data_IF_058678267922
#
_entry.id   IF_058678267922
#
_cell.length_a   1.000
_cell.length_b   1.000
_cell.length_c   1.000
_cell.angle_alpha   90.00
_cell.angle_beta   90.00
_cell.angle_gamma   90.00
#
_symmetry.space_group_name_H-M   'P 1'
#
loop_
_entity.id
_entity.type
_entity.pdbx_description
1 polymer ?
#
# COMPACT_ATOMS: atom_id res chain seq x y z
N UNK A 1 23.98 -7.60 21.25
CA UNK A 1 23.93 -8.16 20.15
C UNK A 1 25.34 -7.72 19.62
N UNK A 2 25.93 -8.26 18.70
CA UNK A 2 26.81 -8.08 17.87
C UNK A 2 26.93 -7.23 16.50
N UNK A 3 27.36 -6.02 16.23
CA UNK A 3 26.55 -5.24 15.13
C UNK A 3 26.83 -6.53 13.89
N UNK A 4 27.75 -6.80 13.76
CA UNK A 4 27.86 -8.27 12.50
C UNK A 4 25.87 -9.04 12.75
N UNK A 5 26.22 -9.46 13.89
CA UNK A 5 24.53 -10.54 13.63
C UNK A 5 23.28 -9.74 13.51
N UNK A 6 22.78 -8.38 13.70
CA UNK A 6 22.31 -7.07 13.23
C UNK A 6 22.12 -6.98 11.53
N UNK A 7 23.40 -6.39 11.31
CA UNK A 7 23.53 -6.41 9.82
C UNK A 7 23.01 -7.92 8.65
N UNK A 8 23.70 -9.09 9.29
CA UNK A 8 23.48 -10.18 8.73
C UNK A 8 21.52 -9.92 8.86
N UNK A 9 21.05 -10.15 10.04
CA UNK A 9 19.71 -10.14 10.16
C UNK A 9 19.02 -8.87 9.57
N UNK A 10 19.52 -7.80 9.37
CA UNK A 10 18.95 -6.70 8.29
C UNK A 10 18.90 -7.32 6.53
N UNK A 11 20.13 -8.16 6.70
CA UNK A 11 20.84 -8.50 5.11
C UNK A 11 19.61 -9.88 4.61
N UNK A 12 19.64 -10.81 5.80
CA UNK A 12 18.41 -11.99 5.71
C UNK A 12 16.81 -11.52 5.34
N UNK A 13 16.49 -10.14 6.26
CA UNK A 13 15.17 -10.12 5.94
C UNK A 13 14.74 -8.95 4.78
N UNK A 14 15.53 -8.41 4.39
CA UNK A 14 15.59 -7.79 2.81
C UNK A 14 15.59 -8.47 1.82
N UNK A 15 16.30 -9.27 1.93
CA UNK A 15 16.59 -10.06 0.71
C UNK A 15 15.66 -11.37 0.75
N UNK A 16 15.83 -11.98 1.54
CA UNK A 16 14.76 -12.82 2.16
C UNK A 16 13.31 -12.32 1.49
N UNK A 17 12.48 -11.62 2.06
CA UNK A 17 10.95 -11.18 1.86
C UNK A 17 11.29 -10.33 0.17
N UNK A 18 12.11 -9.65 -0.37
CA UNK A 18 12.46 -9.60 -1.46
C UNK A 18 12.37 -10.41 -2.87
N UNK A 19 13.53 -11.79 -2.35
CA UNK A 19 13.10 -12.67 -3.26
C UNK A 19 11.79 -13.62 -2.87
N UNK A 20 10.37 -13.58 -2.26
CA UNK A 20 9.44 -14.04 -1.93
C UNK A 20 8.46 -13.07 -2.80
N UNK A 21 8.78 -11.79 -3.00
CA UNK A 21 7.90 -10.74 -3.16
C UNK A 21 8.08 -10.82 -5.15
N UNK A 22 9.26 -10.63 -5.30
CA UNK A 22 9.48 -11.04 -6.55
C UNK A 22 9.60 -12.56 -7.20
N UNK A 23 9.66 -13.60 -6.59
CA UNK A 23 9.12 -14.86 -6.89
C UNK A 23 7.52 -14.84 -7.55
N UNK A 24 6.49 -14.34 -6.17
CA UNK A 24 5.59 -13.73 -6.53
C UNK A 24 5.17 -13.27 -7.91
N UNK A 25 5.94 -12.09 -8.02
CA UNK A 25 5.70 -11.74 -9.89
C UNK A 25 6.01 -12.32 -10.49
N UNK A 26 7.38 -13.01 -10.51
CA UNK A 26 7.46 -13.81 -11.70
C UNK A 26 6.23 -14.87 -11.70
N UNK A 27 5.93 -15.50 -10.72
CA UNK A 27 4.54 -16.29 -11.22
C UNK A 27 3.40 -15.74 -11.88
N UNK A 28 2.86 -14.82 -11.46
CA UNK A 28 2.35 -13.61 -12.09
C UNK A 28 2.55 -13.72 -13.65
N UNK A 29 3.62 -12.71 -13.48
CA UNK A 29 3.96 -12.55 -15.19
C UNK A 29 3.72 -14.16 -15.94
N UNK A 30 4.91 -15.03 -15.53
CA UNK A 30 3.87 -16.37 -16.37
C UNK A 30 3.38 -17.30 -16.39
N UNK A 31 1.68 -16.64 -15.65
CA UNK A 31 0.86 -17.29 -15.53
C UNK A 31 0.08 -16.35 -16.75
N UNK A 32 0.06 -15.46 -16.48
CA UNK A 32 -1.09 -14.34 -17.17
C UNK A 32 0.02 -12.94 -18.10
N UNK A 33 0.34 -12.86 -18.66
CA UNK A 33 1.64 -12.07 -19.46
C UNK A 33 0.49 -10.48 -19.62
N UNK A 34 -1.20 -10.58 -19.90
CA UNK A 34 -1.72 -9.54 -19.83
C UNK A 34 -2.40 -8.41 -19.08
N UNK A 35 -2.01 -8.91 -17.77
CA UNK A 35 -2.52 -8.49 -16.58
C UNK A 35 -1.52 -7.61 -15.70
N UNK A 36 -1.86 -6.32 -15.47
CA UNK A 36 -0.71 -5.49 -14.58
C UNK A 36 -0.20 -6.36 -13.15
N UNK A 37 0.32 -7.50 -13.34
CA UNK A 37 1.14 -7.71 -12.19
C UNK A 37 1.65 -6.94 -11.15
N UNK A 38 2.51 -6.00 -11.72
CA UNK A 38 2.74 -5.06 -10.88
C UNK A 38 2.31 -4.55 -9.82
N UNK A 39 1.16 -4.41 -9.72
CA UNK A 39 0.15 -4.16 -8.88
C UNK A 39 0.28 -5.22 -7.75
N UNK A 40 0.25 -6.76 -7.91
CA UNK A 40 0.54 -7.29 -7.05
C UNK A 40 2.13 -7.33 -6.33
N UNK A 41 2.51 -7.08 -7.08
CA UNK A 41 3.92 -7.16 -6.51
C UNK A 41 4.30 -5.46 -5.56
N UNK A 42 3.71 -4.52 -6.68
CA UNK A 42 3.51 -3.04 -5.75
C UNK A 42 2.91 -3.50 -4.23
N UNK A 43 1.79 -4.06 -4.25
CA UNK A 43 1.17 -4.49 -3.13
C UNK A 43 1.62 -5.14 -2.07
N UNK A 44 2.08 -5.90 -2.18
CA UNK A 44 3.16 -7.24 -1.43
C UNK A 44 3.91 -6.11 -0.60
N UNK A 45 5.26 -5.18 -1.89
CA UNK A 45 6.16 -4.64 -1.24
C UNK A 45 6.00 -3.40 0.08
N UNK A 46 4.35 -2.69 -0.35
CA UNK A 46 4.15 -1.95 0.78
C UNK A 46 3.47 -2.72 1.83
N UNK A 47 2.91 -3.86 1.90
CA UNK A 47 2.20 -5.04 2.71
C UNK A 47 3.45 -5.15 3.81
N UNK A 48 4.80 -5.37 3.53
CA UNK A 48 5.32 -5.92 3.60
C UNK A 48 6.49 -4.63 4.80
N UNK A 49 6.51 -3.55 4.00
CA UNK A 49 6.94 -1.93 4.47
C UNK A 49 6.15 -1.64 5.75
N UNK A 50 4.76 -1.65 5.57
CA UNK A 50 3.80 -1.60 6.74
C UNK A 50 3.69 -2.50 7.84
N UNK A 51 4.07 -4.08 7.80
CA UNK A 51 3.88 -4.57 8.99
C UNK A 51 5.62 -4.20 9.95
N UNK A 52 6.83 -4.10 8.88
CA UNK A 52 7.77 -3.63 9.57
C UNK A 52 7.91 -2.34 10.23
N UNK A 53 7.10 -1.40 9.72
CA UNK A 53 6.83 -0.37 10.14
C UNK A 53 5.95 -0.35 11.53
N UNK A 54 5.00 -1.35 11.87
CA UNK A 54 4.38 -1.52 12.95
C UNK A 54 5.63 -2.19 14.03
N UNK A 55 6.04 -3.21 13.42
CA UNK A 55 7.33 -3.63 13.61
C UNK A 55 8.17 -2.22 14.71
N UNK A 56 8.93 -2.09 13.96
CA UNK A 56 9.44 -0.51 14.42
C UNK A 56 8.87 0.16 15.28
N UNK A 57 7.79 0.55 15.25
CA UNK A 57 7.24 1.25 16.33
C UNK A 57 6.87 0.52 17.43
N UNK A 58 6.63 -0.57 17.71
CA UNK A 58 6.61 -1.22 18.88
C UNK A 58 7.93 -1.46 19.25
N UNK A 59 9.17 -1.65 18.36
CA UNK A 59 10.52 -1.73 18.80
C UNK A 59 10.68 -0.59 19.23
N UNK A 60 10.87 1.20 19.03
CA UNK A 60 10.69 2.25 19.48
C UNK A 60 10.09 2.58 21.08
N UNK A 61 8.99 1.82 21.31
CA UNK A 61 8.12 2.13 21.95
C UNK A 61 8.58 0.86 23.55
N UNK A 62 9.26 -0.47 23.52
CA UNK A 62 9.76 -1.24 23.98
C UNK A 62 11.15 -0.62 24.42
N UNK A 63 12.19 -0.50 23.52
CA UNK A 63 13.49 -0.55 23.59
C UNK A 63 14.22 0.65 23.56
N UNK A 64 13.48 1.83 22.69
CA UNK A 64 14.28 3.23 22.54
C UNK A 64 13.77 4.28 23.34
N UNK A 65 12.81 3.97 24.26
CA UNK A 65 12.11 4.64 24.89
C UNK A 65 12.77 5.24 26.32
N UNK A 66 14.12 4.43 26.08
CA UNK A 66 14.83 4.36 27.74
C UNK A 66 16.44 5.62 26.92
N UNK A 67 16.57 5.35 25.76
CA UNK A 67 17.87 5.67 24.74
C UNK A 67 17.77 6.71 24.07
N UNK A 68 16.43 7.34 23.79
CA UNK A 68 16.85 8.87 23.59
C UNK A 68 15.39 9.97 23.97
N UNK A 69 16.00 10.44 25.02
CA UNK A 69 14.62 11.63 25.12
C UNK A 69 13.79 12.13 24.05
N UNK A 70 12.79 11.67 24.40
CA UNK A 70 11.31 11.72 23.71
C UNK A 70 11.36 11.32 21.96
N UNK A 71 11.50 9.95 21.75
CA UNK A 71 10.88 10.23 20.26
C UNK A 71 9.92 9.39 20.19
N UNK A 72 9.06 8.27 21.05
CA UNK A 72 7.32 8.23 20.78
C UNK A 72 6.81 9.41 20.49
N UNK A 73 6.87 10.57 21.34
CA UNK A 73 5.96 11.60 21.23
C UNK A 73 6.41 12.06 19.96
N UNK A 74 7.11 12.21 19.17
CA UNK A 74 7.39 12.79 17.76
C UNK A 74 6.89 12.23 16.80
N UNK A 75 7.31 10.76 16.93
CA UNK A 75 7.05 9.95 15.80
C UNK A 75 5.30 9.11 16.14
N UNK A 76 4.73 8.64 17.44
CA UNK A 76 3.34 8.43 17.11
C UNK A 76 2.21 9.56 16.58
N UNK A 77 2.10 10.94 16.79
CA UNK A 77 1.09 11.60 15.68
C UNK A 77 1.24 11.47 14.10
N UNK A 78 2.67 11.16 14.04
CA UNK A 78 2.99 10.82 12.07
C UNK A 78 1.99 9.40 11.98
N UNK A 79 2.51 8.33 12.37
CA UNK A 79 1.92 7.23 12.27
C UNK A 79 0.58 7.48 12.68
N UNK A 80 -0.57 8.10 13.78
CA UNK A 80 -1.78 8.45 13.74
C UNK A 80 -2.46 9.25 12.75
N UNK A 81 -1.86 9.90 12.50
CA UNK A 81 -2.54 10.85 11.18
C UNK A 81 -2.36 10.46 9.36
N UNK A 82 -1.56 9.27 9.14
CA UNK A 82 -1.22 8.73 8.65
C UNK A 82 -2.73 7.52 8.84
N UNK A 83 -2.37 6.86 9.90
CA UNK A 83 -3.48 5.69 9.72
C UNK A 83 -4.78 6.01 9.58
N UNK A 84 -5.29 7.37 10.58
CA UNK A 84 -6.58 8.02 10.85
C UNK A 84 -7.03 8.62 9.13
N UNK A 85 -6.33 8.86 8.37
CA UNK A 85 -6.48 9.89 6.90
C UNK A 85 -6.62 8.64 6.10
N UNK A 86 -5.69 7.70 6.24
CA UNK A 86 -6.06 6.16 4.89
C UNK A 86 -6.95 5.56 5.14
N UNK A 87 -7.64 5.48 6.68
CA UNK A 87 -8.98 4.84 7.35
C UNK A 87 -10.31 5.71 6.51
N UNK A 88 -10.20 7.16 7.02
CA UNK A 88 -11.05 7.20 6.15
C UNK A 88 -11.24 7.42 4.94
N UNK A 89 -10.49 7.92 4.10
CA UNK A 89 -10.58 7.21 2.65
C UNK A 89 -10.95 6.08 2.30
N UNK A 90 -10.12 5.35 2.74
CA UNK A 90 -10.38 3.83 2.07
C UNK A 90 -11.95 3.32 3.23
N UNK A 91 -12.18 3.60 3.66
CA UNK A 91 -13.85 3.68 4.60
C UNK A 91 -14.69 4.12 3.58
N UNK A 92 -14.29 5.39 3.25
CA UNK A 92 -15.12 6.36 2.16
C UNK A 92 -15.46 5.83 0.76
N UNK A 93 -14.27 4.99 -0.10
CA UNK A 93 -14.18 4.68 -1.05
C UNK A 93 -14.82 3.11 -1.31
N UNK A 94 -14.49 2.12 -0.85
CA UNK A 94 -15.13 0.77 0.13
C UNK A 94 -17.17 1.35 0.16
N UNK A 95 -17.24 1.78 0.92
CA UNK A 95 -18.47 2.23 0.77
C UNK A 95 -19.08 2.60 -0.04
N UNK A 96 -18.50 3.63 -0.41
CA UNK A 96 -19.17 4.02 -1.91
C UNK A 96 -19.64 2.84 -2.82
N UNK A 97 -18.69 2.16 -3.11
CA UNK A 97 -18.55 1.25 -3.76
C UNK A 97 -19.40 0.04 -3.59
N UNK A 98 -19.56 -0.07 -2.17
CA UNK A 98 -20.95 -1.14 -1.56
C UNK A 98 -22.51 -0.68 -1.72
N UNK A 99 -22.31 0.59 -2.13
CA UNK A 99 -23.69 1.27 -1.90
C UNK A 99 -24.11 1.49 -3.32
N UNK A 100 -22.65 1.47 -4.19
CA UNK A 100 -23.48 2.26 -5.90
C UNK A 100 -22.79 0.85 -6.82
N UNK A 101 -22.47 0.07 -6.37
CA UNK A 101 -22.07 -1.02 -7.84
C UNK A 101 -22.12 -2.29 -6.87
N UNK A 102 -23.39 -2.90 -7.85
CA UNK A 102 -23.69 -4.38 -7.50
C UNK A 102 -23.01 -5.56 -7.58
N UNK A 103 -22.08 -5.31 -8.59
CA UNK A 103 -20.89 -6.64 -9.04
C UNK A 103 -19.80 -6.63 -7.81
N UNK A 104 -19.27 -5.26 -7.73
CA UNK A 104 -18.27 -4.83 -6.32
C UNK A 104 -19.31 -5.63 -4.59
N UNK A 105 -20.50 -5.47 -4.70
CA UNK A 105 -21.65 -5.81 -3.71
C UNK A 105 -21.47 -7.33 -3.67
N UNK A 106 -21.91 -8.16 -4.55
CA UNK A 106 -21.75 -9.28 -4.67
C UNK A 106 -20.62 -10.09 -4.50
N UNK A 107 -19.46 -9.76 -4.76
CA UNK A 107 -17.96 -9.87 -4.82
C UNK A 107 -16.99 -9.94 -3.78
N UNK A 108 -17.75 -8.92 -2.82
CA UNK A 108 -17.35 -8.68 -1.81
C UNK A 108 -18.14 -9.36 -0.20
N UNK A 109 -19.61 -10.18 -0.98
CA UNK A 109 -20.17 -10.95 0.13
C UNK A 109 -19.69 -12.26 0.22
N UNK A 110 -18.49 -12.75 -1.04
CA UNK A 110 -18.03 -14.07 -1.21
C UNK A 110 -16.20 -13.79 -0.68
N UNK A 111 -16.03 -12.84 -0.61
CA UNK A 111 -14.68 -12.49 0.10
C UNK A 111 -14.40 -11.31 1.04
N UNK A 112 -15.30 -11.37 1.74
CA UNK A 112 -15.48 -10.15 2.78
C UNK A 112 -13.70 -10.06 3.43
N UNK A 113 -13.54 -11.24 3.94
CA UNK A 113 -12.56 -10.88 4.97
C UNK A 113 -11.33 -10.70 4.31
N UNK A 114 -10.85 -11.22 2.65
CA UNK A 114 -9.96 -10.74 1.96
C UNK A 114 -10.18 -8.90 1.85
N UNK A 115 -11.37 -8.42 1.66
CA UNK A 115 -11.42 -7.23 1.42
C UNK A 115 -11.22 -6.63 3.01
N UNK A 116 -11.54 -7.22 4.05
CA UNK A 116 -11.16 -6.55 5.26
C UNK A 116 -9.36 -6.39 5.77
N UNK A 117 -8.79 -7.48 5.40
CA UNK A 117 -7.41 -7.91 4.98
C UNK A 117 -6.69 -7.03 4.08
N UNK A 118 -7.25 -6.14 2.99
CA UNK A 118 -7.13 -5.39 2.20
C UNK A 118 -6.94 -3.85 2.49
N UNK A 119 -8.18 -3.74 3.17
CA UNK A 119 -8.55 -2.50 3.68
C UNK A 119 -7.36 -2.21 5.05
N UNK A 120 -6.88 -3.23 6.09
CA UNK A 120 -5.96 -3.02 6.75
C UNK A 120 -4.88 -2.58 6.17
N UNK A 121 -4.24 -3.19 5.36
CA UNK A 121 -3.08 -3.32 5.12
C UNK A 121 -2.94 -1.59 4.29
N UNK A 122 -4.03 -1.04 3.16
CA UNK A 122 -4.60 -0.03 2.84
C UNK A 122 -4.36 0.68 4.32
N UNK A 123 -4.08 0.44 5.39
CA UNK A 123 -3.99 1.88 6.40
C UNK A 123 -2.29 2.51 6.22
N UNK A 124 -1.63 1.75 5.55
CA UNK A 124 -0.37 2.23 5.73
C UNK A 124 0.04 2.56 4.13
N UNK A 125 -0.62 2.36 3.25
CA UNK A 125 -0.89 2.92 1.97
C UNK A 125 -2.05 2.68 1.03
N UNK A 126 -2.72 3.89 0.65
CA UNK A 126 -4.46 3.52 -0.10
C UNK A 126 -4.02 2.36 -1.57
N UNK A 127 -2.38 2.68 -1.74
CA UNK A 127 -2.13 2.06 -3.36
C UNK A 127 -2.26 0.88 -3.27
N UNK A 128 -2.71 -0.06 -2.23
CA UNK A 128 -3.24 -1.37 -1.98
C UNK A 128 -3.84 -1.77 -2.45
N UNK A 129 -5.60 -0.91 -2.43
CA UNK A 129 -6.41 -0.88 -2.72
C UNK A 129 -6.52 -1.30 -3.96
N UNK A 130 -5.66 -0.99 -4.98
CA UNK A 130 -5.44 -1.71 -6.31
C UNK A 130 -5.42 -2.93 -6.91
N UNK A 131 -5.31 -3.79 -5.71
CA UNK A 131 -4.86 -5.11 -5.70
C UNK A 131 -6.29 -6.13 -5.83
N UNK A 132 -7.20 -5.44 -5.56
CA UNK A 132 -8.97 -5.69 -5.27
C UNK A 132 -8.93 -5.88 -6.95
N UNK A 133 -9.13 -5.42 -7.62
CA UNK A 133 -9.39 -5.66 -9.08
C UNK A 133 -7.59 -5.99 -10.10
N UNK A 134 -6.91 -6.68 -9.56
CA UNK A 134 -5.71 -7.05 -10.66
C UNK A 134 -5.93 -7.82 -11.50
N UNK A 135 -6.65 -8.97 -11.30
CA UNK A 135 -7.09 -9.86 -11.65
C UNK A 135 -5.87 -11.07 -11.54
N UNK A 136 -4.95 -10.75 -10.81
CA UNK A 136 -3.90 -11.55 -10.48
C UNK A 136 -4.13 -13.12 -10.65
N UNK A 137 -3.57 -14.10 -11.53
CA UNK A 137 -3.52 -14.99 -11.77
C UNK A 137 -4.62 -15.82 -11.98
N UNK A 138 -5.86 -15.02 -12.61
CA UNK A 138 -7.15 -15.31 -12.58
C UNK A 138 -8.06 -15.87 -11.40
N UNK A 139 -7.36 -15.04 -10.43
CA UNK A 139 -8.08 -16.12 -9.13
C UNK A 139 -9.55 -15.13 -8.94
N UNK A 140 -10.50 -15.06 -8.65
CA UNK A 140 -11.84 -14.14 -8.43
C UNK A 140 -11.49 -13.66 -7.33
N UNK A 141 -11.12 -14.01 -5.91
CA UNK A 141 -9.99 -12.74 -4.86
C UNK A 141 -9.99 -11.88 -5.42
N UNK A 142 -9.17 -11.59 -6.58
CA UNK A 142 -8.65 -9.97 -7.19
C UNK A 142 -9.41 -9.66 -8.41
N UNK A 143 -10.53 -10.10 -8.39
CA UNK A 143 -11.41 -9.49 -9.35
C UNK A 143 -12.53 -9.38 -9.18
N UNK A 144 -12.43 -7.85 -7.88
CA UNK A 144 -13.54 -7.27 -6.94
C UNK A 144 -14.29 -5.92 -8.03
N UNK A 145 -13.98 -5.75 -9.28
CA UNK A 145 -14.90 -4.97 -10.54
C UNK A 145 -14.99 -3.82 -9.94
N UNK A 146 -13.96 -3.23 -8.95
CA UNK A 146 -14.22 -1.92 -9.08
C UNK A 146 -14.31 -0.92 -10.14
N UNK A 147 -15.08 0.10 -10.06
CA UNK A 147 -16.08 1.43 -10.58
C UNK A 147 -14.54 1.95 -11.21
N UNK A 148 -15.08 2.50 -12.11
CA UNK A 148 -13.18 3.33 -12.62
C UNK A 148 -13.29 4.57 -11.98
N UNK A 149 -14.54 5.18 -11.24
CA UNK A 149 -14.15 6.28 -10.41
C UNK A 149 -13.52 6.32 -9.17
N UNK A 150 -14.25 4.73 -8.39
CA UNK A 150 -13.30 4.39 -7.50
C UNK A 150 -11.68 4.18 -7.83
N UNK A 151 -11.54 3.35 -8.60
CA UNK A 151 -9.82 3.46 -9.50
C UNK A 151 -9.62 5.06 -9.13
N UNK A 152 -9.72 5.85 -10.33
CA UNK A 152 -9.42 7.50 -10.06
C UNK A 152 -9.10 7.83 -8.76
N UNK A 153 -10.41 7.67 -8.12
CA UNK A 153 -10.39 8.39 -6.35
C UNK A 153 -8.67 7.27 -5.58
N UNK A 154 -8.38 6.12 -5.60
CA UNK A 154 -7.54 5.41 -4.88
C UNK A 154 -6.36 5.92 -5.30
N UNK A 155 -6.35 6.46 -7.39
CA UNK A 155 -5.13 7.07 -7.75
C UNK A 155 -4.80 8.49 -6.43
N UNK A 156 -6.11 8.97 -6.62
CA UNK A 156 -5.64 10.68 -6.32
C UNK A 156 -5.27 10.22 -4.61
N UNK A 157 -6.06 9.31 -4.10
CA UNK A 157 -5.78 9.57 -2.60
C UNK A 157 -4.43 8.73 -2.34
N UNK A 158 -4.38 7.93 -2.93
CA UNK A 158 -2.52 7.69 -2.70
C UNK A 158 -1.53 8.40 -3.01
N UNK A 159 -1.90 9.25 -3.63
CA UNK A 159 -0.53 10.78 -3.78
C UNK A 159 -1.20 11.64 -2.64
N UNK A 160 -1.85 11.89 -1.98
CA UNK A 160 -2.18 12.44 -0.49
C UNK A 160 -1.69 12.05 0.51
N UNK A 161 -1.90 10.53 -0.12
CA UNK A 161 -1.46 9.74 1.51
C UNK A 161 0.67 9.42 1.44
N UNK A 162 0.96 9.91 0.33
CA UNK A 162 2.15 9.61 -0.06
C UNK A 162 2.54 11.06 0.89
N UNK A 163 2.29 12.23 0.35
CA UNK A 163 2.70 13.33 1.21
C UNK A 163 2.39 13.53 2.35
N UNK A 164 1.04 13.19 2.60
CA UNK A 164 0.57 13.34 4.55
C UNK A 164 1.37 11.68 5.53
N UNK A 165 2.12 10.81 4.76
CA UNK A 165 2.13 9.46 5.51
C UNK A 165 3.73 9.16 5.16
N UNK A 166 3.45 8.97 3.83
CA UNK A 166 4.80 8.04 3.46
C UNK A 166 6.46 8.93 3.58
N UNK A 167 5.83 10.10 3.13
CA UNK A 167 7.27 11.41 2.89
C UNK A 167 7.78 11.63 4.51
N UNK A 168 7.06 12.06 5.45
CA UNK A 168 7.16 12.42 6.50
C UNK A 168 7.55 11.31 7.68
N UNK A 169 7.24 9.79 7.13
CA UNK A 169 7.92 8.69 7.86
C UNK A 169 9.12 8.42 7.46
N UNK A 170 9.24 9.09 5.89
CA UNK A 170 10.87 8.55 5.35
C UNK A 170 11.89 9.16 6.03
N UNK A 171 11.19 10.61 6.34
CA UNK A 171 12.27 11.88 6.80
C UNK A 171 12.48 11.28 8.45
N UNK A 172 11.64 11.13 8.77
CA UNK A 172 11.55 10.28 10.26
C UNK A 172 12.21 9.22 10.53
N UNK A 173 11.72 8.22 9.48
CA UNK A 173 13.18 6.98 9.92
C UNK A 173 14.46 7.30 9.56
N UNK A 174 14.97 8.04 8.45
CA UNK A 174 16.37 8.86 8.36
C UNK A 174 16.99 9.17 9.27
N UNK A 175 16.34 10.20 9.84
CA UNK A 175 16.59 11.07 11.16
C UNK A 175 16.86 9.78 12.08
N UNK A 176 16.10 9.05 12.58
CA UNK A 176 16.37 8.06 13.30
C UNK A 176 17.57 7.23 13.28
N UNK A 177 17.61 6.95 12.16
CA UNK A 177 18.86 5.75 12.20
C UNK A 177 19.84 6.81 11.84
N UNK A 178 19.94 8.31 11.35
CA UNK A 178 21.48 8.65 11.85
C UNK A 178 21.76 8.75 13.40
N UNK A 179 20.61 9.48 14.06
CA UNK A 179 20.78 9.60 15.44
C UNK A 179 20.78 8.57 16.10
N UNK A 180 21.14 7.10 15.66
CA UNK A 180 21.64 5.74 16.62
C UNK A 180 23.07 5.82 16.65
N UNK A 181 23.80 5.42 18.13
CA UNK A 181 24.91 5.12 17.59
C UNK A 181 25.53 3.45 17.45
N UNK A 182 24.75 3.14 17.20
CA UNK A 182 24.67 1.08 17.03
C UNK A 182 24.11 1.28 16.05
N UNK A 183 24.43 -0.01 15.15
CA UNK A 183 23.44 -0.56 14.50
C UNK A 183 22.12 -1.48 14.69
N UNK A 184 21.01 -0.93 14.41
CA UNK A 184 20.21 -2.25 14.86
C UNK A 184 19.01 -2.47 13.41
N UNK A 185 18.94 -3.83 13.35
CA UNK A 185 18.00 -4.22 12.19
C UNK A 185 17.03 -4.04 11.86
N UNK A 186 15.95 -3.68 13.04
CA UNK A 186 14.63 -2.90 12.82
C UNK A 186 14.63 -1.46 11.95
N UNK A 187 15.25 -0.88 12.84
CA UNK A 187 14.99 0.45 12.59
C UNK A 187 15.46 0.96 10.58
N UNK A 188 17.07 0.01 10.65
CA UNK A 188 17.70 0.08 9.29
C UNK A 188 16.46 -1.01 8.53
N UNK A 189 16.34 -1.95 8.49
CA UNK A 189 15.18 -2.59 7.92
C UNK A 189 13.76 -1.96 7.10
N UNK A 190 13.32 -1.24 8.52
CA UNK A 190 12.11 -0.12 8.10
C UNK A 190 12.20 1.10 7.56
N UNK A 191 13.24 1.16 7.33
CA UNK A 191 13.92 2.40 6.63
C UNK A 191 14.24 2.20 5.34
N UNK A 192 14.82 1.36 5.10
CA UNK A 192 15.26 0.68 3.50
C UNK A 192 13.89 0.08 2.82
N UNK A 193 13.05 -0.71 3.37
CA UNK A 193 11.42 -1.02 2.89
C UNK A 193 10.94 -0.17 2.48
N UNK A 194 10.84 1.07 3.34
CA UNK A 194 9.80 2.17 2.89
C UNK A 194 10.68 3.22 1.92
N UNK A 195 11.70 3.47 1.31
CA UNK A 195 12.56 3.51 0.73
C UNK A 195 12.39 2.96 -0.44
N UNK A 196 12.22 1.73 -0.75
CA UNK A 196 11.47 0.56 -1.78
C UNK A 196 10.64 1.20 -2.06
N UNK A 197 9.92 0.66 -1.10
CA UNK A 197 7.82 0.94 -1.03
C UNK A 197 7.54 2.02 -2.13
N UNK A 198 8.06 3.28 -1.44
CA UNK A 198 7.73 4.77 -2.33
C UNK A 198 8.18 4.54 -3.16
N UNK A 199 9.79 4.30 -4.13
CA UNK A 199 10.24 4.04 -5.55
C UNK A 199 9.01 3.78 -6.24
N UNK A 200 8.86 2.44 -5.76
CA UNK A 200 7.89 1.28 -6.57
C UNK A 200 6.76 1.65 -6.38
N UNK A 201 6.42 2.40 -5.90
CA UNK A 201 4.95 3.16 -5.70
C UNK A 201 4.61 4.63 -6.40
N UNK A 202 5.97 5.41 -6.60
CA UNK A 202 5.62 6.25 -7.53
C UNK A 202 6.03 5.93 -8.69
N UNK A 203 6.81 4.65 -9.17
CA UNK A 203 6.70 4.07 -10.84
C UNK A 203 5.28 3.80 -10.84
N UNK A 204 4.75 3.11 -10.22
CA UNK A 204 3.38 2.90 -10.24
C UNK A 204 2.15 3.74 -10.27
N UNK A 205 1.97 4.89 -9.88
CA UNK A 205 1.25 5.83 -10.31
C UNK A 205 1.59 6.37 -11.56
N UNK A 206 3.02 6.89 -11.52
CA UNK A 206 3.38 7.55 -12.53
C UNK A 206 2.78 6.58 -13.71
N UNK A 207 2.78 4.63 -14.02
CA UNK A 207 2.60 4.33 -14.75
C UNK A 207 0.94 4.60 -15.50
N UNK A 208 0.01 4.00 -13.81
CA UNK A 208 -1.25 4.13 -13.98
C UNK A 208 -1.47 5.48 -14.64
N UNK A 209 -1.03 6.68 -13.99
CA UNK A 209 -1.71 7.94 -14.79
C UNK A 209 -1.28 7.99 -16.05
N UNK A 210 -0.28 7.71 -17.13
CA UNK A 210 -0.07 7.75 -17.85
C UNK A 210 -0.34 6.90 -18.84
N UNK A 211 -0.74 5.99 -18.46
CA UNK A 211 -1.23 4.33 -19.53
C UNK A 211 -2.79 4.81 -19.01
N UNK A 212 -3.49 5.00 -18.38
CA UNK A 212 -5.03 4.73 -17.84
C UNK A 212 -5.62 5.77 -18.58
N UNK A 213 -5.23 6.98 -18.47
CA UNK A 213 -5.75 8.04 -19.14
C UNK A 213 -6.00 8.28 -20.56
N UNK A 214 -5.35 7.24 -21.10
CA UNK A 214 -5.49 6.70 -23.09
C UNK A 214 -6.42 5.98 -23.14
N UNK A 215 -7.10 4.59 -22.01
CA UNK A 215 -7.75 4.37 -21.99
C UNK A 215 -9.37 5.37 -21.89
N UNK A 216 -9.30 5.95 -22.98
CA UNK A 216 -10.65 6.72 -23.38
C UNK A 216 -12.41 5.28 -22.62
N UNK A 217 -13.03 5.95 -21.91
CA UNK A 217 -13.89 4.92 -21.78
C UNK A 217 -14.61 4.59 -22.76
N UNK A 218 -14.59 3.33 -22.90
CA UNK A 218 -16.04 2.30 -23.90
C UNK A 218 -17.40 3.19 -23.81
N UNK A 219 -17.15 3.60 -25.21
CA UNK A 219 -18.56 4.34 -25.27
C UNK A 219 -19.67 3.77 -24.33
N UNK A 220 -19.90 3.06 -24.07
CA UNK A 220 -21.00 2.63 -22.59
C UNK A 220 -21.20 3.78 -21.60
N UNK A 221 -19.85 4.03 -21.25
CA UNK A 221 -19.49 4.51 -19.53
C UNK A 221 -20.34 6.06 -19.83
N UNK A 222 -20.02 6.30 -20.96
CA UNK A 222 -20.86 7.92 -21.33
C UNK A 222 -22.42 7.90 -22.14
N UNK A 223 -23.07 6.51 -22.45
CA UNK A 223 -24.34 6.59 -22.32
C UNK A 223 -25.10 6.35 -21.29
N UNK A 224 -24.21 5.91 -20.10
CA UNK A 224 -24.98 6.00 -19.36
C UNK A 224 -25.02 7.17 -18.07
N UNK A 225 -23.95 7.65 -18.63
CA UNK A 225 -24.14 9.45 -17.93
C UNK A 225 -24.93 10.55 -18.31
N UNK A 226 -25.22 10.57 -19.73
CA UNK A 226 -25.42 11.17 -19.95
C UNK A 226 -27.13 10.92 -20.32
N UNK A 227 -27.12 9.73 -19.57
CA UNK A 227 -28.90 9.27 -19.41
C UNK A 227 -29.35 9.65 -18.04
N UNK A 228 -28.11 9.64 -17.05
CA UNK A 228 -28.43 9.48 -15.92
C UNK A 228 -28.72 11.53 -15.90
N UNK A 229 -27.92 12.16 -16.51
CA UNK A 229 -28.30 13.37 -16.43
C UNK A 229 -29.15 14.60 -17.35
N UNK A 230 -30.16 13.57 -18.22
CA UNK A 230 -31.40 13.74 -18.67
C UNK A 230 -32.35 13.63 -17.97
N UNK A 231 -32.09 12.77 -16.88
CA UNK A 231 -33.52 12.44 -16.26
C UNK A 231 -33.60 12.70 -14.43
N UNK A 232 -33.02 13.85 -14.27
CA UNK A 232 -32.31 14.50 -13.12
C UNK A 232 -32.99 15.61 -13.29
#
# INVERSE_FOLDING_TARGET
>A
MSDLTEIIATVCLLVGGFLIIFSTYIFGVCKNKNHNNFIMFNTLLITYDWIFYIIFNLWLWFFAADMFLNPPLFNLPVLFIMIFFNLLLTVFILRRELNNNEQFRTWFQEHKAFCIFIAFCSLGSLNVLHVLNCKFNYMDIFDAKLSFTAEKKIIHASVISLVLGDIPRLFLLGYLNMGLTDFYAVPTTSFFLTLLAINFGLFYRLYESMVRDYEIPAVQEFVISKKQFLEA
#
